data_IF_545088297513
#
_entry.id   IF_545088297513
#
_cell.length_a   1.000
_cell.length_b   1.000
_cell.length_c   1.000
_cell.angle_alpha   90.00
_cell.angle_beta   90.00
_cell.angle_gamma   90.00
#
_symmetry.space_group_name_H-M   'P 1'
#
loop_
_entity.id
_entity.type
_entity.pdbx_description
1 polymer ?
#
# COMPACT_ATOMS: atom_id res chain seq x y z
N UNK A 1 -1.34 12.00 -14.08
CA UNK A 1 -0.91 10.49 -13.15
C UNK A 1 -1.99 9.70 -12.43
N UNK A 2 -1.96 8.62 -12.15
CA UNK A 2 -3.15 7.99 -12.08
C UNK A 2 -2.80 7.36 -10.11
N UNK A 3 -1.38 7.78 -10.08
CA UNK A 3 -0.75 7.43 -9.04
C UNK A 3 -1.47 8.36 -7.81
N UNK A 4 -1.77 7.29 -6.65
CA UNK A 4 -1.80 8.17 -4.97
C UNK A 4 -1.00 7.95 -4.52
N UNK A 5 -0.63 8.69 -3.48
CA UNK A 5 0.62 8.48 -2.47
C UNK A 5 0.70 7.11 -1.44
N UNK A 6 -1.04 6.23 -1.26
CA UNK A 6 -0.48 5.35 -0.94
C UNK A 6 -0.36 4.16 -1.92
N UNK A 7 -0.84 4.12 -3.14
CA UNK A 7 -0.49 3.31 -3.91
C UNK A 7 1.08 3.30 -4.35
N UNK A 8 1.53 4.74 -4.49
CA UNK A 8 3.32 4.50 -4.65
C UNK A 8 4.05 3.98 -3.43
N UNK A 9 3.23 4.30 -2.20
CA UNK A 9 3.99 3.55 -1.16
C UNK A 9 3.46 2.13 -0.76
N UNK A 10 2.69 1.63 -1.19
CA UNK A 10 2.72 0.14 -1.37
C UNK A 10 3.62 -0.27 -2.69
N UNK A 11 3.52 0.17 -3.40
CA UNK A 11 4.92 -0.59 -4.61
C UNK A 11 6.19 -0.26 -3.98
N UNK A 12 6.37 0.83 -3.03
CA UNK A 12 7.57 0.74 -2.54
C UNK A 12 8.16 -0.71 -1.40
N UNK A 13 7.29 -0.60 -0.29
CA UNK A 13 7.37 -1.90 0.41
C UNK A 13 7.16 -3.21 -0.37
N UNK A 14 6.98 -3.41 -1.27
CA UNK A 14 6.62 -4.52 -1.81
C UNK A 14 8.30 -4.43 -2.74
N UNK A 15 8.97 -3.23 -3.64
CA UNK A 15 10.09 -3.27 -3.90
C UNK A 15 10.96 -3.98 -2.65
N UNK A 16 10.58 -3.00 -1.50
CA UNK A 16 12.36 -3.62 -0.45
C UNK A 16 11.38 -5.52 0.20
N UNK A 17 10.43 -5.71 0.09
CA UNK A 17 10.72 -7.08 -0.29
C UNK A 17 11.01 -7.67 -0.75
N UNK A 18 10.82 -7.61 -2.32
CA UNK A 18 11.62 -8.23 -3.09
C UNK A 18 12.78 -7.93 -2.78
N UNK A 19 13.56 -7.23 -3.03
CA UNK A 19 14.95 -6.95 -2.97
C UNK A 19 15.89 -7.46 -1.24
N UNK A 20 15.08 -7.90 -0.32
CA UNK A 20 15.29 -8.84 0.74
C UNK A 20 15.37 -10.52 0.42
N UNK A 21 14.32 -10.75 -0.80
CA UNK A 21 14.18 -11.74 -0.52
C UNK A 21 15.13 -12.45 -1.91
N UNK A 22 16.05 -11.13 -2.60
CA UNK A 22 16.54 -11.46 -4.08
C UNK A 22 18.27 -11.24 -3.80
N UNK A 23 18.70 -11.20 -2.37
CA UNK A 23 19.80 -11.14 -2.09
C UNK A 23 20.96 -11.91 -3.17
N UNK A 24 20.95 -12.86 -3.28
CA UNK A 24 21.68 -13.72 -4.04
C UNK A 24 21.74 -13.63 -5.71
N UNK A 25 20.94 -12.34 -5.88
CA UNK A 25 20.41 -12.45 -7.38
C UNK A 25 20.98 -10.89 -7.79
N UNK A 26 22.68 -10.83 -8.22
CA UNK A 26 22.90 -9.18 -8.78
C UNK A 26 22.01 -8.39 -9.38
N UNK A 27 21.60 -9.16 -10.39
CA UNK A 27 21.02 -8.11 -11.73
C UNK A 27 19.73 -7.75 -11.37
N UNK A 28 18.76 -8.70 -10.55
CA UNK A 28 18.01 -8.52 -10.05
C UNK A 28 17.58 -7.40 -8.91
N UNK A 29 19.09 -7.43 -8.60
CA UNK A 29 19.29 -6.16 -6.96
C UNK A 29 19.56 -4.96 -7.57
N UNK A 30 19.95 -5.27 -9.05
CA UNK A 30 20.32 -3.35 -9.52
C UNK A 30 19.44 -3.05 -9.96
N UNK A 31 18.09 -3.83 -10.32
CA UNK A 31 17.41 -3.18 -11.36
C UNK A 31 15.97 -2.88 -10.09
N UNK A 32 16.44 -3.75 -9.34
CA UNK A 32 15.07 -3.34 -7.73
C UNK A 32 15.42 -2.11 -7.33
N UNK A 33 17.01 -1.72 -7.16
CA UNK A 33 17.77 -0.56 -6.25
C UNK A 33 17.39 0.83 -7.07
N UNK A 34 17.49 -0.02 -8.55
CA UNK A 34 16.57 1.53 -9.46
C UNK A 34 15.35 1.81 -9.67
N UNK A 35 14.57 0.83 -8.91
CA UNK A 35 12.78 1.02 -8.99
C UNK A 35 12.85 1.47 -7.50
N UNK A 36 13.38 1.39 -6.41
CA UNK A 36 13.27 2.06 -5.04
C UNK A 36 13.74 3.68 -5.59
N UNK A 37 14.89 3.55 -6.08
CA UNK A 37 15.07 5.08 -6.00
C UNK A 37 14.02 5.92 -6.64
N UNK A 38 13.31 5.35 -8.09
CA UNK A 38 12.44 5.58 -8.88
C UNK A 38 11.17 6.55 -7.99
N UNK A 39 10.37 5.25 -7.29
CA UNK A 39 9.53 5.68 -6.92
C UNK A 39 9.58 6.45 -5.17
N UNK A 40 10.62 6.63 -4.72
CA UNK A 40 11.20 7.23 -3.86
C UNK A 40 11.35 9.06 -4.43
N UNK A 41 11.75 9.14 -5.52
CA UNK A 41 11.76 10.52 -5.92
C UNK A 41 10.41 10.79 -6.20
N UNK A 42 9.27 9.68 -6.70
CA UNK A 42 8.11 9.74 -7.02
C UNK A 42 7.43 10.20 -6.08
N UNK A 43 7.60 9.30 -4.57
CA UNK A 43 6.83 10.07 -3.64
C UNK A 43 7.23 11.31 -3.12
N UNK A 44 8.83 12.04 -3.34
CA UNK A 44 8.83 12.71 -2.51
C UNK A 44 8.41 14.11 -3.57
N UNK A 45 8.14 13.42 -5.17
CA UNK A 45 7.48 15.20 -5.84
C UNK A 45 6.21 14.72 -5.93
N UNK A 46 5.29 13.73 -5.61
CA UNK A 46 3.91 13.68 -5.42
C UNK A 46 3.45 14.58 -4.11
N UNK A 47 4.33 14.72 -2.72
CA UNK A 47 3.94 15.15 -1.82
C UNK A 47 4.31 16.36 -2.21
N UNK A 48 5.44 16.72 -2.75
CA UNK A 48 5.61 18.40 -3.16
C UNK A 48 4.94 19.33 -4.33
N UNK A 49 3.80 18.36 -4.76
CA UNK A 49 3.08 18.70 -6.09
C UNK A 49 1.63 18.87 -5.21
N UNK A 50 1.37 17.96 -4.34
CA UNK A 50 -0.11 17.78 -3.67
C UNK A 50 -0.04 19.24 -2.37
N UNK A 51 0.78 19.82 -1.59
CA UNK A 51 1.55 20.90 -0.80
C UNK A 51 1.33 21.84 -1.64
N UNK A 52 2.10 22.23 -2.85
CA UNK A 52 1.96 23.38 -3.70
C UNK A 52 0.61 24.01 -4.59
N UNK A 53 -0.09 22.27 -4.33
CA UNK A 53 -1.69 22.62 -5.47
C UNK A 53 -1.87 22.48 -6.80
N UNK A 54 0.01 22.25 -7.10
CA UNK A 54 -0.25 21.44 -8.75
C UNK A 54 -0.73 20.36 -8.97
N UNK A 55 -0.86 19.55 -8.18
CA UNK A 55 -2.29 18.15 -7.96
C UNK A 55 -3.57 19.35 -7.78
N UNK A 56 -4.46 18.83 -7.86
CA UNK A 56 -6.04 19.35 -6.92
C UNK A 56 -5.99 18.45 -6.44
N UNK A 57 -6.49 18.34 -5.35
CA UNK A 57 -7.47 17.85 -4.05
C UNK A 57 -8.29 16.66 -4.08
N UNK A 58 -9.26 17.36 -5.22
CA UNK A 58 -9.82 16.08 -6.15
C UNK A 58 -8.37 14.95 -6.79
N UNK A 59 -7.87 14.97 -6.73
CA UNK A 59 -7.03 14.04 -7.16
C UNK A 59 -5.86 12.98 -7.02
N UNK A 60 -6.37 13.67 -5.48
CA UNK A 60 -5.10 12.92 -4.54
C UNK A 60 -5.83 11.66 -3.59
N UNK A 61 -7.07 11.64 -3.83
CA UNK A 61 -7.54 9.89 -3.95
C UNK A 61 -8.72 9.50 -5.20
N UNK A 62 -9.01 8.27 -5.06
CA UNK A 62 -9.99 7.74 -5.56
C UNK A 62 -10.87 6.62 -5.24
N UNK A 63 -11.45 6.44 -5.21
CA UNK A 63 -12.62 5.18 -5.53
C UNK A 63 -12.70 4.37 -6.04
N UNK A 64 -11.79 3.73 -6.19
CA UNK A 64 -11.20 2.61 -7.36
C UNK A 64 -11.47 1.24 -6.50
N UNK A 65 -11.01 1.65 -5.63
CA UNK A 65 -10.63 -0.11 -4.67
C UNK A 65 -12.00 -0.92 -4.39
N UNK A 66 -11.74 -2.03 -4.74
CA UNK A 66 -12.97 -3.35 -4.36
C UNK A 66 -13.18 -3.07 -2.76
N UNK A 67 -14.64 -2.34 -2.48
CA UNK A 67 -14.97 -2.70 -1.57
C UNK A 67 -15.93 -4.07 -1.17
N UNK A 68 -14.88 -4.73 -0.12
CA UNK A 68 -16.25 -6.42 -0.11
C UNK A 68 -16.86 -6.44 1.36
N UNK A 69 -18.07 -6.25 1.38
CA UNK A 69 -18.58 -6.60 3.09
C UNK A 69 -19.55 -7.71 3.12
N UNK A 70 -19.31 -8.94 3.44
CA UNK A 70 -19.55 -10.28 4.03
C UNK A 70 -19.45 -10.19 5.23
N UNK A 71 -20.26 -10.74 6.02
CA UNK A 71 -20.22 -11.40 6.99
C UNK A 71 -19.60 -12.13 6.96
N UNK A 72 -18.27 -12.26 7.79
CA UNK A 72 -17.51 -13.52 8.28
C UNK A 72 -16.03 -12.90 8.00
N UNK A 73 -15.91 -11.72 7.02
CA UNK A 73 -14.57 -11.17 6.54
C UNK A 73 -14.21 -9.51 7.26
N UNK A 74 -14.22 -10.29 8.23
CA UNK A 74 -13.30 -9.18 9.47
C UNK A 74 -11.82 -9.08 8.97
N UNK A 75 -12.22 -7.55 8.21
CA UNK A 75 -10.84 -7.02 8.08
C UNK A 75 -10.54 -6.23 9.38
N UNK A 76 -9.16 -6.16 9.89
CA UNK A 76 -9.09 -5.26 11.19
C UNK A 76 -9.22 -3.92 10.37
N UNK A 77 -9.78 -3.03 11.01
CA UNK A 77 -9.83 -1.44 11.65
C UNK A 77 -8.46 -1.20 11.21
N UNK A 78 -8.20 -0.28 10.46
CA UNK A 78 -7.31 0.18 9.89
C UNK A 78 -7.57 2.36 10.59
N UNK A 79 -6.62 1.99 11.61
CA UNK A 79 -6.52 3.08 12.46
C UNK A 79 -5.38 3.90 12.91
N UNK A 80 -5.14 4.99 13.36
CA UNK A 80 -4.11 5.62 13.56
C UNK A 80 -3.35 6.42 12.77
N UNK A 81 -1.95 7.95 12.99
CA UNK A 81 -2.14 8.71 12.05
C UNK A 81 -1.38 8.56 11.00
N UNK A 82 -1.04 8.75 10.17
CA UNK A 82 -0.19 8.10 8.54
C UNK A 82 0.64 7.30 8.70
N UNK A 83 1.78 7.39 9.70
CA UNK A 83 3.10 6.68 10.41
C UNK A 83 2.24 5.26 10.58
N UNK A 84 1.51 5.21 11.76
CA UNK A 84 1.10 3.94 12.29
C UNK A 84 0.36 3.31 10.59
N UNK A 85 -0.06 3.94 9.69
CA UNK A 85 -0.96 3.19 8.66
C UNK A 85 0.07 2.65 7.53
N UNK A 86 0.90 3.19 7.93
CA UNK A 86 2.07 3.00 6.92
C UNK A 86 2.73 1.83 7.43
N UNK A 87 3.18 1.75 8.82
CA UNK A 87 3.75 0.57 9.06
C UNK A 87 2.82 -0.89 9.38
N UNK A 88 1.24 -0.54 9.30
CA UNK A 88 0.59 -1.74 9.29
C UNK A 88 0.88 -2.40 7.38
N UNK A 89 0.31 -1.27 6.55
CA UNK A 89 0.80 -1.63 4.95
C UNK A 89 1.90 -2.59 4.77
N UNK A 90 3.25 -2.22 5.50
CA UNK A 90 4.44 -2.90 5.21
C UNK A 90 4.43 -4.21 5.93
N UNK A 91 3.49 -4.69 7.01
CA UNK A 91 3.49 -5.50 7.61
C UNK A 91 2.21 -6.99 7.01
N UNK A 92 1.07 -5.90 6.16
CA UNK A 92 0.50 -6.84 5.45
C UNK A 92 0.82 -6.86 4.37
N UNK A 93 1.92 -6.23 4.19
CA UNK A 93 2.58 -6.56 2.50
C UNK A 93 3.62 -8.04 3.05
N UNK A 94 4.40 -8.11 3.99
CA UNK A 94 5.40 -9.13 4.27
C UNK A 94 4.62 -10.73 4.56
N UNK A 95 3.27 -10.34 5.10
CA UNK A 95 2.09 -11.08 5.30
C UNK A 95 1.68 -11.90 4.33
N UNK A 96 1.09 -10.80 3.28
CA UNK A 96 0.91 -11.34 1.95
C UNK A 96 2.10 -12.18 1.26
N UNK A 97 3.54 -11.76 1.13
CA UNK A 97 4.07 -12.53 0.69
C UNK A 97 4.61 -13.95 0.94
N UNK A 98 4.22 -14.25 2.44
CA UNK A 98 4.20 -15.38 3.01
C UNK A 98 3.14 -16.46 2.29
N UNK A 99 2.24 -15.57 2.74
CA UNK A 99 0.80 -16.57 1.95
C UNK A 99 0.35 -16.63 1.27
N UNK A 100 1.17 -16.14 -0.20
CA UNK A 100 1.19 -16.47 -1.56
C UNK A 100 2.42 -17.46 -1.92
N UNK A 101 3.39 -17.52 -0.63
CA UNK A 101 4.26 -18.53 -1.00
C UNK A 101 3.49 -19.96 -1.22
N UNK A 102 2.71 -19.64 0.16
CA UNK A 102 1.97 -20.99 0.86
C UNK A 102 0.91 -21.66 -0.35
N UNK A 103 0.50 -20.73 -1.10
CA UNK A 103 -0.56 -20.67 -2.85
C UNK A 103 0.09 -21.30 -3.62
N UNK A 104 1.71 -21.23 -3.81
CA UNK A 104 2.52 -21.29 -4.90
C UNK A 104 2.50 -23.09 -4.73
N UNK A 105 2.82 -23.00 -3.46
CA UNK A 105 2.53 -24.61 -3.07
C UNK A 105 1.83 -25.48 -2.56
N UNK A 106 0.35 -25.00 -2.84
CA UNK A 106 -1.17 -25.75 -2.78
C UNK A 106 -1.19 -27.05 -2.64
N UNK A 107 -0.53 -27.79 -3.47
CA UNK A 107 -0.72 -29.12 -3.64
C UNK A 107 0.19 -29.95 -2.39
N UNK A 108 0.73 -29.16 -1.47
CA UNK A 108 1.61 -30.27 -0.66
C UNK A 108 1.03 -29.57 0.95
N UNK A 109 -0.01 -28.89 0.70
CA UNK A 109 -0.92 -28.09 1.69
C UNK A 109 -2.30 -29.36 1.72
N UNK A 110 -2.70 -29.49 3.11
CA UNK A 110 -3.75 -30.58 3.54
C UNK A 110 -5.13 -29.93 3.17
N UNK A 111 -6.14 -30.50 2.28
CA UNK A 111 -7.43 -30.44 1.62
C UNK A 111 -7.55 -29.33 2.68
N UNK A 112 -8.26 -29.92 4.11
CA UNK A 112 -8.73 -29.05 5.16
C UNK A 112 -8.18 -27.76 5.27
N UNK A 113 -7.01 -27.54 5.20
CA UNK A 113 -6.38 -26.07 5.45
C UNK A 113 -6.02 -25.23 3.92
N UNK A 114 -7.04 -25.40 3.03
CA UNK A 114 -6.21 -24.82 1.67
C UNK A 114 -7.43 -23.32 1.38
N UNK A 115 -8.25 -23.98 2.02
CA UNK A 115 -9.47 -22.95 2.13
C UNK A 115 -9.13 -21.65 3.00
N UNK A 116 -8.47 -21.99 4.22
CA UNK A 116 -7.70 -21.33 5.05
C UNK A 116 -6.99 -19.81 4.42
N UNK A 117 -5.87 -20.30 3.31
CA UNK A 117 -5.15 -19.93 2.79
C UNK A 117 -5.87 -19.19 1.67
N UNK A 118 -7.05 -19.65 0.98
CA UNK A 118 -7.32 -18.49 0.21
C UNK A 118 -7.88 -17.26 0.78
N UNK A 119 -9.30 -17.67 2.04
CA UNK A 119 -9.22 -16.48 2.75
C UNK A 119 -8.52 -15.64 3.00
N UNK A 120 -7.36 -16.28 3.70
CA UNK A 120 -6.47 -15.32 4.66
C UNK A 120 -5.93 -14.31 3.58
N UNK A 121 -5.72 -14.70 2.40
CA UNK A 121 -5.01 -13.90 0.98
C UNK A 121 -6.18 -13.05 0.43
N UNK A 122 -7.52 -13.40 0.94
CA UNK A 122 -8.57 -12.27 0.17
C UNK A 122 -8.50 -11.05 1.64
N UNK A 123 -8.34 -11.57 2.89
CA UNK A 123 -8.28 -10.97 3.83
C UNK A 123 -7.38 -9.81 3.70
N UNK A 124 -6.47 -10.12 3.81
CA UNK A 124 -5.18 -9.83 3.32
C UNK A 124 -5.31 -8.64 2.57
N UNK A 125 -5.68 -8.76 1.42
CA UNK A 125 -5.71 -7.97 0.20
C UNK A 125 -6.67 -6.49 0.52
N UNK A 126 -7.89 -7.17 1.53
CA UNK A 126 -8.88 -6.20 1.60
C UNK A 126 -8.26 -5.11 2.71
N UNK A 127 -7.05 -5.55 3.92
CA UNK A 127 -6.48 -4.73 4.68
C UNK A 127 -5.37 -3.48 3.36
N UNK A 128 -4.76 -4.61 3.13
CA UNK A 128 -3.86 -3.39 2.37
C UNK A 128 -4.80 -2.83 1.10
N UNK A 129 -5.91 -2.73 0.71
CA UNK A 129 -6.55 -1.27 -0.32
C UNK A 129 -7.05 -0.68 0.77
N UNK A 130 -7.42 -0.85 2.34
CA UNK A 130 -7.98 -0.17 3.08
C UNK A 130 -6.96 0.72 3.69
N UNK A 131 -5.48 0.34 3.92
CA UNK A 131 -4.43 1.22 4.26
C UNK A 131 -4.07 2.27 3.36
N UNK A 132 -4.20 1.64 1.78
CA UNK A 132 -3.85 2.57 0.97
C UNK A 132 -4.80 4.04 0.74
N UNK A 133 -6.24 3.39 0.55
CA UNK A 133 -7.10 4.39 1.11
C UNK A 133 -7.04 5.57 1.86
N UNK A 134 -6.13 5.03 2.81
CA UNK A 134 -6.61 5.55 4.74
C UNK A 134 -5.25 6.43 4.25
N UNK A 135 -4.17 6.06 3.60
CA UNK A 135 -2.81 6.62 3.39
C UNK A 135 -3.09 8.14 2.50
N UNK A 136 -3.88 7.81 1.22
CA UNK A 136 -4.20 8.88 0.69
C UNK A 136 -5.44 10.20 1.10
N UNK A 137 -6.25 9.45 1.76
CA UNK A 137 -7.62 10.32 2.74
C UNK A 137 -6.59 11.31 3.64
N UNK A 138 -5.50 10.73 4.43
CA UNK A 138 -4.97 11.75 5.51
C UNK A 138 -4.07 12.78 4.80
N UNK A 139 -3.26 12.45 3.86
CA UNK A 139 -2.98 13.29 2.83
C UNK A 139 -3.51 14.12 2.62
N UNK A 140 -4.64 13.98 2.03
CA UNK A 140 -5.89 15.19 0.77
C UNK A 140 -6.17 15.61 2.49
N UNK A 141 -6.61 15.68 3.64
CA UNK A 141 -7.22 15.98 4.87
C UNK A 141 -5.83 17.27 5.12
N UNK A 142 -5.12 17.18 5.27
CA UNK A 142 -3.63 17.40 5.60
C UNK A 142 -3.85 18.65 4.36
N UNK A 143 -3.84 18.38 3.13
CA UNK A 143 -3.17 19.45 1.80
C UNK A 143 -4.50 20.56 2.15
N UNK A 144 -5.91 20.02 2.23
CA UNK A 144 -7.18 21.03 2.38
C UNK A 144 -6.81 21.81 3.76
N UNK A 145 -6.33 21.42 4.36
CA UNK A 145 -6.14 22.32 5.81
C UNK A 145 -4.96 23.15 5.79
N UNK A 146 -3.93 22.50 5.04
CA UNK A 146 -3.07 24.08 4.47
C UNK A 146 -3.26 24.84 3.63
N UNK A 147 -4.09 24.72 2.90
CA UNK A 147 -4.51 25.57 1.48
C UNK A 147 -5.50 26.56 2.28
N UNK A 148 -6.54 25.78 3.35
CA UNK A 148 -7.62 26.57 4.18
C UNK A 148 -6.40 27.83 5.13
N UNK A 149 -5.51 27.11 5.30
CA UNK A 149 -4.66 28.23 6.19
C UNK A 149 -4.23 29.41 5.39
N UNK A 150 -4.02 28.89 4.06
CA UNK A 150 -3.12 29.83 3.91
C UNK A 150 -4.37 31.04 3.17
N UNK A 151 -5.65 30.86 3.15
CA UNK A 151 -6.40 31.71 2.29
C UNK A 151 -6.79 33.08 3.67
N UNK A 152 -6.91 32.19 4.69
CA UNK A 152 -6.77 33.40 6.12
C UNK A 152 -5.99 34.45 6.49
N UNK A 153 -4.56 33.93 5.63
CA UNK A 153 -4.03 35.59 6.22
C UNK A 153 -4.31 36.17 5.12
#
# INVERSE_FOLDING_TARGET
>A
MAETLGSLCDKLTIVKLKEWHSEKQPERMRSLATQEQQLREEIDAFIADAASGRIPVERLTFAANKVYRKEGNAVPEVTGGIGTVFSQLAEVNCRLWHEVDKSYEIDKVPPDAKDGIIRQLAVLNLERTQCIDEIDRQLRAAVEQLHSKAITQ
#
